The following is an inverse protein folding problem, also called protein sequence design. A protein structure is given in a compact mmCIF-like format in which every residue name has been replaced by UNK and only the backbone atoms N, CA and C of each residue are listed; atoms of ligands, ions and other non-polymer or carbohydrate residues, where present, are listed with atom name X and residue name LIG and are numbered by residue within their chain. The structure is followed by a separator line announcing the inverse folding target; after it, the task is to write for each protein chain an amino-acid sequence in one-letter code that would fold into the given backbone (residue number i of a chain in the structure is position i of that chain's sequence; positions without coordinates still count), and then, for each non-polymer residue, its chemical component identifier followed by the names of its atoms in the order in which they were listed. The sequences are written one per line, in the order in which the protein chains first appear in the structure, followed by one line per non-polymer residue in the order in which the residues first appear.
data_IF_414615356431
#
_entry.id   IF_414615356431
#
_cell.length_a   1.000
_cell.length_b   1.000
_cell.length_c   1.000
_cell.angle_alpha   90.00
_cell.angle_beta   90.00
_cell.angle_gamma   90.00
#
_symmetry.space_group_name_H-M   'P 1'
#
loop_
_entity.id
_entity.type
_entity.pdbx_description
1 polymer ?
#
# COMPACT_ATOMS: atom_id res chain seq x y z
N UNK A 1 -1.52 -7.26 19.26
CA UNK A 1 -1.68 -5.97 18.65
C UNK A 1 -2.14 -6.58 17.09
N UNK A 2 -3.05 -6.07 16.28
CA UNK A 2 -3.17 -6.35 15.08
C UNK A 2 -4.27 -6.26 14.55
N UNK A 3 -4.91 -4.57 14.62
CA UNK A 3 -6.13 -4.57 14.53
C UNK A 3 -6.10 -3.20 12.88
N UNK A 4 -7.02 -2.69 12.71
CA UNK A 4 -7.39 -1.82 11.09
C UNK A 4 -7.39 -0.43 12.07
N UNK A 5 -7.07 0.48 11.69
CA UNK A 5 -7.25 1.78 11.93
C UNK A 5 -7.15 2.40 10.18
N UNK A 6 -8.48 2.93 10.31
CA UNK A 6 -9.60 3.54 9.23
C UNK A 6 -9.84 5.02 9.05
N UNK A 7 -8.94 5.39 8.27
CA UNK A 7 -8.75 6.96 7.93
C UNK A 7 -10.15 7.11 6.57
N UNK A 8 -11.08 7.31 6.76
CA UNK A 8 -11.72 8.11 6.08
C UNK A 8 -11.48 9.28 5.64
N UNK A 9 -11.76 9.91 3.88
CA UNK A 9 -11.20 11.25 3.81
C UNK A 9 -9.76 11.89 4.34
N UNK A 10 -9.03 10.81 4.04
CA UNK A 10 -7.44 10.98 4.38
C UNK A 10 -7.21 12.22 4.14
N UNK A 11 -7.31 13.29 3.07
CA UNK A 11 -7.07 14.61 2.76
C UNK A 11 -7.32 15.54 3.42
N UNK A 12 -8.38 15.41 4.40
CA UNK A 12 -8.90 16.53 5.30
C UNK A 12 -8.31 16.47 6.36
N UNK A 13 -7.58 15.72 7.04
CA UNK A 13 -7.24 15.66 8.20
C UNK A 13 -5.42 16.86 8.21
N UNK A 14 -5.65 17.15 9.20
CA UNK A 14 -4.41 17.90 9.94
C UNK A 14 -3.07 17.80 9.22
N UNK A 15 -2.17 18.08 8.57
CA UNK A 15 -0.58 17.66 8.42
C UNK A 15 0.13 17.01 9.01
N UNK A 16 0.17 17.37 10.58
CA UNK A 16 0.63 16.92 11.87
C UNK A 16 0.28 15.92 12.55
N UNK A 17 -1.11 15.03 12.10
CA UNK A 17 -1.68 14.51 13.02
C UNK A 17 -1.37 12.79 11.53
N UNK A 18 -1.19 13.43 10.57
CA UNK A 18 -1.15 12.29 9.52
C UNK A 18 0.67 11.96 9.78
N UNK A 19 1.57 12.47 10.04
CA UNK A 19 2.95 12.66 10.14
C UNK A 19 3.03 12.23 11.32
N UNK A 20 2.47 12.37 12.32
CA UNK A 20 2.85 11.58 13.31
C UNK A 20 2.33 9.65 13.29
N UNK A 21 1.64 9.73 12.56
CA UNK A 21 1.77 8.21 12.29
C UNK A 21 2.75 7.28 11.60
N UNK A 22 3.93 8.03 11.19
CA UNK A 22 4.97 7.25 10.84
C UNK A 22 5.85 6.89 11.79
N UNK A 23 5.73 7.10 12.69
CA UNK A 23 6.50 6.37 14.04
C UNK A 23 5.70 5.38 14.39
N UNK A 24 4.53 5.38 15.03
CA UNK A 24 3.78 3.85 14.85
C UNK A 24 3.43 2.95 13.54
N UNK A 25 3.97 3.50 12.48
CA UNK A 25 4.05 2.21 11.12
C UNK A 25 5.33 1.91 10.97
N UNK A 26 6.47 2.46 11.61
CA UNK A 26 7.65 2.37 11.39
C UNK A 26 8.33 1.11 12.61
N UNK A 27 7.59 1.11 13.94
CA UNK A 27 7.92 1.20 14.97
C UNK A 27 7.16 0.47 15.77
N UNK A 28 5.94 0.20 15.45
CA UNK A 28 4.66 -0.60 16.19
C UNK A 28 4.18 0.00 17.51
N UNK A 29 4.92 1.44 17.77
CA UNK A 29 4.75 2.04 19.16
C UNK A 29 4.54 3.16 19.40
N UNK A 30 3.41 3.72 20.41
CA UNK A 30 3.31 5.14 20.33
C UNK A 30 4.59 5.76 22.01
N UNK A 31 5.23 6.77 21.99
CA UNK A 31 5.52 7.16 23.17
C UNK A 31 5.15 8.59 23.53
N UNK A 32 4.36 8.42 24.98
CA UNK A 32 3.37 9.63 25.21
C UNK A 32 4.96 10.31 26.47
N UNK A 33 4.94 11.53 26.30
CA UNK A 33 6.34 12.11 27.31
C UNK A 33 5.18 13.38 27.94
N UNK A 34 5.31 13.21 29.01
CA UNK A 34 4.72 14.35 29.53
C UNK A 34 5.71 14.97 30.62
N UNK A 35 5.06 15.89 31.81
CA UNK A 35 6.63 16.84 32.58
C UNK A 35 7.47 16.21 33.40
N UNK A 36 6.83 14.92 34.10
CA UNK A 36 7.47 14.00 34.66
C UNK A 36 7.55 12.81 34.07
N UNK A 37 6.85 12.35 32.98
CA UNK A 37 6.98 10.99 32.82
C UNK A 37 6.56 10.54 31.28
N UNK A 38 7.72 9.16 31.12
CA UNK A 38 7.34 8.96 29.71
C UNK A 38 6.39 7.39 29.51
N UNK A 39 6.11 6.72 28.57
CA UNK A 39 4.93 5.65 28.64
C UNK A 39 4.83 5.72 27.78
N UNK A 40 5.48 4.38 27.07
CA UNK A 40 5.56 3.59 25.76
C UNK A 40 4.20 2.51 25.64
N UNK A 41 3.27 2.68 24.22
CA UNK A 41 1.98 2.16 24.06
C UNK A 41 2.07 1.00 22.65
N UNK A 42 1.75 -0.46 23.02
CA UNK A 42 2.17 -0.97 21.46
C UNK A 42 0.64 -0.25 20.85
N UNK A 43 1.07 -0.10 19.32
CA UNK A 43 0.59 0.46 18.45
C UNK A 43 0.82 -0.14 17.03
N UNK A 44 0.69 -1.71 17.15
CA UNK A 44 0.67 -2.61 15.59
C UNK A 44 -0.43 -2.44 15.45
N UNK A 45 -0.53 -1.90 14.15
CA UNK A 45 -2.33 -1.70 13.48
C UNK A 45 -1.24 -2.08 11.78
N UNK A 46 -2.97 -2.02 10.93
CA UNK A 46 -3.25 -1.93 9.90
C UNK A 46 -3.26 -0.63 9.60
N UNK A 47 -2.86 -0.09 8.49
CA UNK A 47 -3.23 1.50 8.20
C UNK A 47 -4.04 1.54 6.94
N UNK A 48 -5.76 1.80 6.73
CA UNK A 48 -6.05 1.65 5.58
C UNK A 48 -6.84 3.07 5.50
N UNK A 49 -5.99 4.27 4.23
CA UNK A 49 -6.83 5.21 4.28
C UNK A 49 -7.24 5.43 3.08
N UNK A 50 -8.60 6.08 2.97
CA UNK A 50 -9.39 6.71 1.71
C UNK A 50 -9.62 8.07 1.41
N UNK A 51 -9.05 8.45 0.32
CA UNK A 51 -9.15 9.76 -0.27
C UNK A 51 -9.63 10.24 -1.37
N UNK A 52 -10.53 11.54 -2.04
CA UNK A 52 -11.13 11.77 -2.91
C UNK A 52 -9.61 12.17 -3.70
N UNK A 53 -9.98 12.58 -4.97
CA UNK A 53 -8.96 12.96 -6.05
C UNK A 53 -9.09 14.45 -5.94
N UNK A 54 -9.41 15.51 -5.38
CA UNK A 54 -9.71 16.83 -5.08
C UNK A 54 -10.57 16.73 -3.68
N UNK A 55 -10.62 18.15 -3.19
CA UNK A 55 -11.56 18.64 -2.40
C UNK A 55 -13.19 18.40 -2.46
N UNK A 56 -13.52 18.86 -3.77
CA UNK A 56 -14.42 18.74 -4.25
C UNK A 56 -15.20 17.22 -4.75
N UNK A 57 -14.58 16.16 -4.36
CA UNK A 57 -14.69 14.88 -5.11
C UNK A 57 -15.01 14.53 -6.45
N UNK A 58 -14.91 15.46 -7.42
CA UNK A 58 -14.81 15.45 -8.45
C UNK A 58 -14.07 15.54 -9.63
N UNK A 59 -13.16 15.28 -9.17
CA UNK A 59 -11.71 15.38 -10.01
C UNK A 59 -11.46 14.19 -10.55
N UNK A 60 -11.38 13.73 -11.99
CA UNK A 60 -11.32 13.29 -13.09
C UNK A 60 -12.23 12.39 -13.29
N UNK A 61 -13.49 12.52 -12.77
CA UNK A 61 -14.42 11.81 -13.51
C UNK A 61 -16.05 12.24 -13.81
N UNK A 62 -16.54 11.78 -14.05
CA UNK A 62 -18.21 12.86 -14.77
C UNK A 62 -18.54 13.53 -13.43
N UNK A 63 -18.73 14.60 -14.31
CA UNK A 63 -18.90 15.91 -13.25
C UNK A 63 -18.07 17.32 -13.03
N UNK A 64 -18.55 18.17 -13.06
CA UNK A 64 -17.50 19.33 -13.07
C UNK A 64 -16.70 19.71 -12.26
N UNK A 65 -15.50 19.18 -11.76
CA UNK A 65 -14.92 19.71 -10.52
C UNK A 65 -14.36 21.55 -10.84
N UNK A 66 -15.00 21.90 -9.75
CA UNK A 66 -14.91 23.22 -9.70
C UNK A 66 -13.06 23.81 -9.24
N UNK A 67 -12.51 22.70 -8.52
CA UNK A 67 -11.21 23.17 -7.81
C UNK A 67 -9.78 23.69 -8.99
N UNK A 68 -9.64 24.79 -8.42
CA UNK A 68 -8.29 25.36 -9.11
C UNK A 68 -7.02 24.28 -9.04
N UNK A 69 -6.11 24.15 -10.06
CA UNK A 69 -4.49 23.01 -10.10
C UNK A 69 -3.86 23.45 -8.36
N UNK A 70 -4.49 24.58 -8.42
CA UNK A 70 -3.31 24.93 -6.69
C UNK A 70 -3.85 24.42 -6.16
N UNK A 71 -5.70 24.05 -5.90
CA UNK A 71 -6.26 23.66 -5.08
C UNK A 71 -6.25 21.99 -4.45
N UNK A 72 -6.01 21.68 -5.99
CA UNK A 72 -5.93 20.04 -6.20
C UNK A 72 -4.39 20.03 -5.22
N UNK A 73 -3.91 20.15 -5.95
CA UNK A 73 -2.08 20.46 -5.42
C UNK A 73 -1.93 20.42 -3.64
N UNK A 74 -2.25 21.44 -3.50
CA UNK A 74 -2.56 21.89 -1.80
C UNK A 74 -3.15 20.79 -1.31
N UNK A 75 -4.27 19.92 -1.73
CA UNK A 75 -5.04 19.08 -1.10
C UNK A 75 -4.42 17.87 -0.80
N UNK A 76 -3.25 17.04 -2.25
CA UNK A 76 -2.60 16.16 -2.19
C UNK A 76 -1.51 16.27 -1.12
N UNK A 77 -0.96 17.62 -0.69
CA UNK A 77 0.38 18.25 -0.46
C UNK A 77 0.06 17.81 1.18
N UNK A 78 -1.27 17.40 1.27
CA UNK A 78 -1.63 17.00 2.62
C UNK A 78 -1.15 16.02 3.37
N UNK A 79 -0.95 14.95 2.16
CA UNK A 79 -0.24 13.64 2.48
C UNK A 79 1.26 13.79 2.17
N UNK A 80 1.96 13.76 2.84
CA UNK A 80 3.66 14.09 2.95
C UNK A 80 4.26 12.73 2.20
N UNK A 81 4.90 13.07 1.12
CA UNK A 81 5.83 11.88 0.45
C UNK A 81 6.73 11.22 1.64
N UNK A 82 6.78 11.15 2.96
CA UNK A 82 7.52 10.23 3.34
C UNK A 82 6.41 9.37 4.28
N UNK A 83 5.12 9.87 4.72
CA UNK A 83 3.74 9.04 5.05
C UNK A 83 3.59 7.98 3.65
N UNK A 84 3.32 8.68 2.14
CA UNK A 84 2.83 7.53 1.57
C UNK A 84 3.89 6.90 1.23
N UNK A 85 5.24 6.81 1.41
CA UNK A 85 6.38 5.71 1.12
C UNK A 85 6.06 5.10 2.06
N UNK A 86 5.17 4.85 3.52
CA UNK A 86 4.70 4.22 4.06
C UNK A 86 3.20 2.95 3.93
N UNK A 87 2.80 3.77 2.73
CA UNK A 87 1.92 2.84 1.88
C UNK A 87 2.04 1.58 1.10
N UNK A 88 2.41 0.63 1.87
CA UNK A 88 2.73 -0.39 0.47
C UNK A 88 2.04 -0.60 -0.93
N UNK A 89 0.53 -0.37 -0.29
CA UNK A 89 -0.46 -0.55 -1.53
C UNK A 89 -0.84 1.02 -1.75
N UNK A 90 -0.76 1.60 -3.04
CA UNK A 90 -1.42 2.55 -3.34
C UNK A 90 -2.46 2.49 -4.24
N UNK A 91 -3.80 2.77 -4.39
CA UNK A 91 -4.86 1.98 -5.55
C UNK A 91 -5.29 3.29 -6.49
N UNK A 92 -5.60 3.46 -6.94
CA UNK A 92 -5.94 4.55 -7.66
C UNK A 92 -7.98 3.70 -8.21
N UNK A 93 -9.16 4.49 -7.52
CA UNK A 93 -10.51 3.89 -7.42
C UNK A 93 -11.13 4.31 -8.55
N UNK A 94 -11.51 3.59 -10.09
CA UNK A 94 -12.04 4.57 -10.78
C UNK A 94 -13.31 4.78 -10.20
N UNK A 95 -14.18 5.11 -10.49
CA UNK A 95 -16.02 5.50 -10.24
C UNK A 95 -16.27 4.38 -11.39
N UNK A 96 -17.42 3.78 -10.64
CA UNK A 96 -18.49 2.48 -11.69
C UNK A 96 -18.86 3.34 -12.67
N UNK A 97 -18.68 3.19 -13.53
CA UNK A 97 -20.35 3.17 -14.79
C UNK A 97 -21.37 3.48 -14.21
N UNK A 98 -22.07 3.89 -15.20
CA UNK A 98 -23.83 3.41 -14.86
C UNK A 98 -24.21 1.63 -15.46
N UNK A 99 -23.81 1.49 -16.36
CA UNK A 99 -23.84 -0.12 -16.80
C UNK A 99 -23.34 -1.11 -15.51
N UNK A 100 -21.85 -0.66 -14.89
CA UNK A 100 -21.55 -1.06 -13.78
C UNK A 100 -22.46 -1.48 -12.69
N UNK A 101 -23.26 -0.06 -12.44
CA UNK A 101 -23.55 -0.23 -11.14
C UNK A 101 -24.93 -0.73 -11.05
N UNK A 102 -25.86 -0.86 -12.82
CA UNK A 102 -27.25 -1.14 -13.05
C UNK A 102 -27.27 -2.84 -13.29
N UNK A 103 -25.80 -3.06 -13.98
CA UNK A 103 -25.86 -4.56 -14.79
C UNK A 103 -24.77 -5.42 -14.67
N UNK A 104 -23.55 -4.32 -13.63
CA UNK A 104 -22.87 -5.20 -13.27
C UNK A 104 -22.81 -6.54 -12.45
N UNK A 105 -21.76 -7.65 -12.64
CA UNK A 105 -21.89 -8.50 -11.54
C UNK A 105 -21.98 -8.62 -10.51
N UNK A 106 -22.41 -9.20 -9.31
CA UNK A 106 -21.64 -8.64 -8.13
C UNK A 106 -20.38 -9.47 -7.69
N UNK A 107 -19.65 -8.91 -7.26
CA UNK A 107 -18.18 -8.91 -6.77
C UNK A 107 -18.24 -10.06 -6.24
N UNK A 108 -17.09 -10.64 -5.77
CA UNK A 108 -16.71 -11.94 -4.78
C UNK A 108 -17.22 -11.70 -3.32
N UNK A 109 -17.89 -12.64 -2.31
CA UNK A 109 -18.17 -12.19 -1.27
C UNK A 109 -16.80 -12.25 0.04
N UNK A 110 -17.51 -11.73 0.54
CA UNK A 110 -16.27 -11.04 1.65
C UNK A 110 -16.17 -12.34 2.46
N UNK A 111 -16.79 -13.90 2.42
CA UNK A 111 -16.19 -14.87 2.83
C UNK A 111 -15.35 -15.66 2.16
N UNK A 112 -15.61 -15.59 1.10
CA UNK A 112 -14.34 -15.92 -0.34
C UNK A 112 -13.01 -15.33 -0.11
N UNK A 113 -13.50 -14.20 -0.41
CA UNK A 113 -12.53 -13.24 -0.06
C UNK A 113 -11.52 -13.93 1.52
N UNK A 114 -12.19 -13.86 2.70
CA UNK A 114 -11.48 -13.87 3.62
C UNK A 114 -11.29 -15.21 3.86
N UNK A 115 -11.51 -16.37 2.93
CA UNK A 115 -10.51 -17.92 3.26
C UNK A 115 -9.48 -17.62 2.58
N UNK A 116 -8.85 -17.13 1.50
CA UNK A 116 -7.74 -16.58 0.76
C UNK A 116 -7.11 -16.66 1.24
N UNK A 117 -7.18 -15.05 2.28
CA UNK A 117 -7.16 -14.24 2.72
C UNK A 117 -5.96 -15.20 4.41
N UNK A 118 -7.05 -15.82 5.00
CA UNK A 118 -6.72 -16.59 5.96
C UNK A 118 -5.83 -18.00 5.42
N UNK A 119 -5.69 -18.44 3.92
CA UNK A 119 -4.82 -19.20 3.61
C UNK A 119 -3.59 -18.51 3.45
N UNK A 120 -3.05 -17.39 3.00
CA UNK A 120 -1.89 -16.53 2.86
C UNK A 120 -1.28 -16.59 4.21
N UNK A 121 -2.18 -16.39 4.79
CA UNK A 121 -1.96 -15.78 6.13
C UNK A 121 -1.10 -17.23 7.36
N UNK A 122 -2.11 -18.40 6.78
CA UNK A 122 -1.25 -19.83 7.39
C UNK A 122 0.12 -19.78 6.64
N UNK A 123 0.04 -19.53 5.35
CA UNK A 123 1.35 -19.58 4.62
C UNK A 123 2.49 -18.77 5.03
N UNK A 124 2.18 -17.73 5.43
CA UNK A 124 3.20 -16.35 6.39
C UNK A 124 3.68 -16.78 7.98
N UNK A 125 2.69 -17.86 8.92
CA UNK A 125 3.17 -18.18 10.07
C UNK A 125 3.95 -19.46 9.76
N UNK A 126 3.56 -20.04 8.42
CA UNK A 126 4.75 -21.30 8.32
C UNK A 126 6.71 -20.78 8.07
N UNK A 127 6.06 -19.42 7.62
CA UNK A 127 7.71 -18.74 7.23
C UNK A 127 8.21 -18.11 8.69
N UNK A 128 8.15 -18.36 9.44
CA UNK A 128 8.02 -17.10 10.93
C UNK A 128 7.27 -16.34 11.24
N UNK A 129 6.53 -15.62 10.71
CA UNK A 129 6.22 -14.88 10.24
C UNK A 129 4.91 -14.47 10.56
N UNK A 130 3.92 -13.08 11.12
CA UNK A 130 2.39 -12.93 11.31
C UNK A 130 1.77 -12.63 9.92
N UNK A 131 2.79 -12.21 9.08
CA UNK A 131 2.13 -11.54 7.78
C UNK A 131 3.15 -12.05 6.54
N UNK A 132 3.23 -11.78 5.03
CA UNK A 132 4.16 -11.45 4.58
C UNK A 132 4.40 -9.80 4.53
N UNK A 133 3.59 -9.14 4.97
CA UNK A 133 4.10 -7.63 5.27
C UNK A 133 5.43 -7.39 5.96
N UNK A 134 5.24 -8.60 7.48
CA UNK A 134 6.53 -8.93 7.86
C UNK A 134 8.02 -9.61 7.38
N UNK A 135 7.63 -10.15 6.01
CA UNK A 135 9.05 -10.79 5.87
C UNK A 135 9.62 -9.47 5.69
N UNK A 136 11.24 -9.76 6.50
CA UNK A 136 12.50 -8.99 6.20
C UNK A 136 14.04 -9.52 6.31
N UNK A 137 14.88 -9.47 5.82
CA UNK A 137 16.48 -9.42 5.78
C UNK A 137 16.46 -11.04 5.47
N UNK A 138 17.33 -11.88 6.35
CA UNK A 138 17.06 -13.62 5.16
C UNK A 138 15.68 -14.35 5.20
N UNK A 139 14.99 -14.03 5.83
CA UNK A 139 13.20 -14.96 5.47
C UNK A 139 13.10 -14.00 4.30
N UNK A 140 12.94 -12.71 4.27
CA UNK A 140 12.55 -12.54 2.83
C UNK A 140 13.18 -12.60 1.67
N UNK A 141 14.47 -13.08 1.73
CA UNK A 141 15.58 -13.47 0.57
C UNK A 141 15.21 -15.20 0.51
N UNK A 142 15.04 -15.87 1.23
CA UNK A 142 14.34 -17.49 1.41
C UNK A 142 13.16 -17.33 0.92
N UNK A 143 12.17 -16.92 1.25
CA UNK A 143 10.73 -16.65 0.95
C UNK A 143 10.48 -16.15 -0.42
N UNK A 144 11.16 -14.69 -0.87
CA UNK A 144 10.65 -14.27 -2.11
C UNK A 144 11.87 -13.85 -2.79
N UNK A 145 12.57 -15.05 -3.42
CA UNK A 145 13.77 -15.13 -3.86
C UNK A 145 12.89 -14.65 -5.84
N UNK A 146 14.02 -14.35 -6.19
CA UNK A 146 13.34 -13.41 -7.41
C UNK A 146 13.51 -14.42 -9.18
N UNK A 147 12.98 -14.54 -9.94
CA UNK A 147 13.28 -15.07 -11.37
C UNK A 147 14.28 -13.80 -11.94
N UNK A 148 14.94 -14.30 -12.84
CA UNK A 148 15.91 -13.31 -13.47
C UNK A 148 15.10 -12.31 -14.85
N UNK A 149 13.91 -12.42 -14.73
CA UNK A 149 12.77 -11.68 -15.32
C UNK A 149 12.34 -10.57 -14.14
N UNK A 150 12.23 -10.78 -13.24
CA UNK A 150 11.36 -10.42 -11.95
C UNK A 150 12.78 -9.77 -11.63
N UNK A 151 14.07 -9.72 -11.34
CA UNK A 151 14.80 -9.10 -11.09
C UNK A 151 15.18 -8.11 -11.87
N UNK A 152 15.25 -8.28 -13.29
CA UNK A 152 15.49 -7.21 -14.51
C UNK A 152 14.35 -6.48 -14.16
N UNK A 153 12.94 -6.42 -14.10
CA UNK A 153 11.89 -5.34 -13.61
C UNK A 153 12.18 -4.51 -12.55
N UNK A 154 12.65 -4.91 -11.40
CA UNK A 154 13.63 -4.14 -10.16
C UNK A 154 14.05 -3.55 -10.53
N UNK A 155 15.06 -4.16 -10.89
CA UNK A 155 16.66 -3.22 -11.24
C UNK A 155 15.87 -2.25 -12.08
N UNK A 156 15.46 -2.41 -13.44
CA UNK A 156 14.80 -0.64 -13.74
C UNK A 156 14.25 0.06 -13.35
N UNK A 157 12.97 -0.49 -12.29
CA UNK A 157 12.31 0.20 -11.60
C UNK A 157 13.05 1.19 -10.31
N UNK A 158 14.19 0.17 -10.00
CA UNK A 158 15.48 1.08 -9.04
C UNK A 158 15.97 2.28 -9.77
N UNK A 159 16.61 2.39 -10.57
CA UNK A 159 17.10 2.82 -11.69
C UNK A 159 16.57 4.54 -12.25
N UNK A 160 14.85 3.95 -12.40
CA UNK A 160 14.03 4.83 -12.62
C UNK A 160 14.02 5.67 -11.31
N UNK A 161 14.31 5.30 -9.97
CA UNK A 161 13.82 6.16 -9.16
C UNK A 161 12.41 5.83 -8.74
N UNK A 162 11.77 5.20 -9.24
CA UNK A 162 10.34 4.48 -8.85
C UNK A 162 10.23 3.73 -7.68
N UNK A 163 11.19 3.14 -7.24
CA UNK A 163 11.08 2.95 -5.71
C UNK A 163 12.61 2.54 -5.51
N UNK A 164 12.62 2.84 -4.04
CA UNK A 164 13.61 2.71 -3.25
C UNK A 164 14.06 1.95 -2.77
N UNK A 165 15.66 1.82 -1.83
CA UNK A 165 15.55 0.09 -1.18
C UNK A 165 14.99 -0.25 -0.49
N UNK A 166 14.36 1.00 0.13
CA UNK A 166 13.06 -0.10 1.19
C UNK A 166 11.86 -0.38 0.46
N UNK A 167 11.61 0.32 -0.18
CA UNK A 167 10.34 0.10 -1.19
C UNK A 167 10.76 -1.48 -1.48
N UNK A 168 11.71 -1.46 -2.01
CA UNK A 168 11.88 -3.10 -3.03
C UNK A 168 11.58 -3.89 -2.02
N UNK A 169 12.10 -4.13 -0.70
CA UNK A 169 11.75 -4.80 0.00
C UNK A 169 10.00 -5.11 0.59
N UNK A 170 9.56 -4.13 0.40
CA UNK A 170 8.14 -3.54 0.74
C UNK A 170 7.12 -4.63 -0.55
N UNK A 171 7.54 -4.06 -1.57
CA UNK A 171 7.47 -4.83 -3.33
C UNK A 171 7.43 -6.18 -2.93
N UNK A 172 8.63 -6.92 -2.60
CA UNK A 172 8.67 -8.19 -2.79
C UNK A 172 7.74 -8.73 -1.77
N UNK A 173 7.57 -8.32 -0.74
CA UNK A 173 6.64 -8.50 0.46
C UNK A 173 5.16 -9.15 -0.68
N UNK A 174 4.52 -7.61 -1.17
CA UNK A 174 3.79 -7.80 -1.67
C UNK A 174 3.57 -8.74 -3.39
N UNK A 175 4.58 -8.75 -3.80
CA UNK A 175 4.33 -10.07 -4.59
C UNK A 175 4.81 -11.43 -4.51
N UNK A 176 5.17 -11.48 -3.28
CA UNK A 176 5.06 -12.87 -2.53
C UNK A 176 3.56 -13.29 -1.98
N UNK A 177 2.83 -12.07 -1.57
CA UNK A 177 1.39 -12.68 -1.15
C UNK A 177 0.25 -12.63 -2.68
N UNK A 178 1.03 -12.13 -3.78
CA UNK A 178 0.48 -12.41 -5.65
C UNK A 178 0.81 -13.70 -5.53
N UNK A 179 1.84 -14.02 -5.53
CA UNK A 179 2.67 -15.42 -5.48
C UNK A 179 1.72 -16.73 -4.96
N UNK A 180 1.46 -16.24 -3.64
CA UNK A 180 0.61 -16.98 -2.57
C UNK A 180 -0.60 -17.02 -2.83
N UNK A 181 -1.10 -16.27 -3.56
CA UNK A 181 -2.57 -16.02 -4.60
C UNK A 181 -2.57 -17.16 -5.54
N UNK A 182 -1.77 -16.71 -6.17
CA UNK A 182 -1.66 -17.86 -7.89
C UNK A 182 -1.53 -19.09 -7.38
N UNK A 183 -0.71 -19.50 -6.29
CA UNK A 183 -0.68 -20.82 -5.90
C UNK A 183 -1.37 -21.31 -5.43
N UNK A 184 -2.64 -20.39 -4.46
CA UNK A 184 -3.94 -20.98 -4.15
C UNK A 184 -4.78 -21.48 -5.35
N UNK A 185 -4.58 -20.56 -6.46
CA UNK A 185 -5.45 -20.83 -8.09
C UNK A 185 -4.90 -21.51 -8.97
N UNK A 186 -4.11 -22.58 -8.23
CA UNK A 186 -3.18 -23.84 -8.84
C UNK A 186 -1.83 -23.49 -9.90
N UNK A 187 -1.54 -22.51 -9.71
CA UNK A 187 -0.46 -21.79 -10.04
C UNK A 187 1.03 -22.74 -9.32
N UNK A 188 2.02 -23.18 -10.12
CA UNK A 188 3.13 -24.09 -9.91
C UNK A 188 3.79 -22.75 -8.17
N UNK A 189 4.47 -23.32 -7.12
CA UNK A 189 4.93 -22.71 -6.21
C UNK A 189 6.67 -22.38 -6.57
N UNK A 190 7.13 -21.23 -6.88
CA UNK A 190 8.23 -21.21 -6.94
C UNK A 190 8.76 -19.56 -6.17
N UNK A 191 9.67 -18.83 -7.34
CA UNK A 191 10.13 -17.86 -6.83
C UNK A 191 9.24 -16.91 -7.95
N UNK A 192 9.16 -15.24 -7.39
CA UNK A 192 8.90 -14.49 -7.94
C UNK A 192 9.06 -14.55 -9.24
N UNK A 193 7.94 -14.31 -10.08
CA UNK A 193 7.90 -14.10 -11.74
C UNK A 193 7.44 -12.80 -12.03
N UNK A 194 7.79 -12.55 -13.16
CA UNK A 194 7.89 -10.99 -13.31
C UNK A 194 6.43 -10.76 -13.46
N UNK A 195 5.49 -11.22 -13.35
CA UNK A 195 3.75 -10.90 -13.20
C UNK A 195 3.80 -10.52 -11.69
N UNK A 196 4.20 -11.44 -10.84
CA UNK A 196 3.87 -10.58 -9.23
C UNK A 196 4.60 -9.61 -9.15
N UNK A 197 5.84 -9.29 -9.26
CA UNK A 197 6.62 -7.76 -9.47
C UNK A 197 5.61 -6.80 -10.56
N UNK A 198 5.68 -7.25 -11.59
CA UNK A 198 5.34 -5.87 -12.56
C UNK A 198 3.09 -5.51 -11.60
N UNK A 199 2.59 -6.51 -10.93
CA UNK A 199 1.21 -6.19 -10.50
C UNK A 199 1.91 -5.69 -9.56
N UNK A 200 2.47 -5.77 -8.46
CA UNK A 200 3.20 -5.29 -6.86
C UNK A 200 3.46 -3.72 -7.31
N UNK A 201 4.31 -3.46 -8.55
CA UNK A 201 4.20 -1.99 -8.83
C UNK A 201 3.32 -1.45 -9.38
N UNK A 202 2.41 -1.98 -10.07
CA UNK A 202 0.92 -1.54 -10.73
C UNK A 202 0.06 -1.01 -9.54
N UNK A 203 0.17 -1.47 -8.27
CA UNK A 203 -0.75 -1.55 -7.23
C UNK A 203 0.09 -0.39 -6.40
N UNK A 204 1.08 -0.02 -6.52
CA UNK A 204 1.48 0.90 -5.90
C UNK A 204 2.00 2.56 -6.49
N UNK A 205 0.79 3.25 -7.05
CA UNK A 205 0.00 3.49 -7.83
C UNK A 205 1.04 5.20 -7.76
N UNK A 206 1.37 5.73 -8.66
CA UNK A 206 1.89 7.29 -8.26
C UNK A 206 0.54 7.98 -8.26
N UNK A 207 0.18 8.97 -7.45
CA UNK A 207 -0.51 9.78 -7.59
C UNK A 207 -0.51 10.87 -8.00
N UNK A 208 -1.30 11.24 -9.11
CA UNK A 208 -0.44 12.73 -10.21
C UNK A 208 -0.12 14.22 -9.39
N UNK A 209 0.04 14.50 -8.00
CA UNK A 209 0.44 15.65 -7.40
C UNK A 209 1.85 14.80 -6.83
N UNK A 210 2.25 13.78 -7.15
CA UNK A 210 3.61 13.26 -6.89
C UNK A 210 4.62 13.27 -8.34
N UNK A 211 4.49 13.44 -9.55
CA UNK A 211 4.68 13.58 -10.57
C UNK A 211 6.03 14.62 -10.69
N UNK A 212 5.72 15.70 -9.36
CA UNK A 212 6.92 16.57 -9.29
C UNK A 212 7.57 16.28 -8.39
N UNK A 213 7.56 15.10 -7.36
CA UNK A 213 8.00 14.26 -6.28
C UNK A 213 9.18 13.52 -6.81
N UNK A 214 8.89 12.84 -7.81
CA UNK A 214 9.71 11.05 -8.32
C UNK A 214 11.24 12.52 -9.45
N UNK A 215 11.31 13.57 -9.24
CA UNK A 215 12.45 14.40 -9.83
C UNK A 215 13.34 15.27 -9.37
N UNK A 216 13.06 14.72 -7.70
CA UNK A 216 13.68 15.31 -6.88
C UNK A 216 14.69 14.28 -5.94
N UNK A 217 15.91 13.83 -6.88
CA UNK A 217 16.67 13.10 -6.21
C UNK A 217 17.77 12.32 -7.26
#
# INVERSE_FOLDING_TARGET
TGGVLFLDELGEFQPSALDALRQPLEEGVVRVSRAHSAVTFPAQFLLVGAMNPCPCGFGGGPGFCRCSESSRARYHRRVSGPLLDRFDLRIDVQRPTADELLRGKPGETSATVAARVAEVRARAVARGVSANAALSGPILERHAPLEDEAASVLERALRDGRISARGLSRLRSVARTIADLDEIDGAPAGPLRRRHVTLALALRATLPALEGWTNVG
#
